data_IF_166159597649
#
_entry.id   IF_166159597649
#
_cell.length_a   1.000
_cell.length_b   1.000
_cell.length_c   1.000
_cell.angle_alpha   90.00
_cell.angle_beta   90.00
_cell.angle_gamma   90.00
#
_symmetry.space_group_name_H-M   'P 1'
#
loop_
_entity.id
_entity.type
_entity.pdbx_description
1 polymer ?
#
# COMPACT_ATOMS: atom_id res chain seq x y z
N UNK A 1 -59.46 -77.11 -2.57
CA UNK A 1 -60.83 -76.38 -2.08
C UNK A 1 -60.05 -75.56 -0.76
N UNK A 2 -60.87 -74.79 -0.28
CA UNK A 2 -60.86 -73.87 1.05
C UNK A 2 -59.35 -73.03 0.93
N UNK A 3 -59.51 -71.31 1.88
CA UNK A 3 -60.22 -70.66 2.00
C UNK A 3 -59.52 -69.46 2.13
N UNK A 4 -59.88 -68.35 1.58
CA UNK A 4 -59.49 -66.61 1.80
C UNK A 4 -59.42 -66.68 3.07
N UNK A 5 -58.91 -65.47 4.24
CA UNK A 5 -59.23 -64.58 4.42
C UNK A 5 -58.38 -63.70 4.52
N UNK A 6 -58.23 -62.42 4.48
CA UNK A 6 -57.98 -61.18 5.12
C UNK A 6 -56.57 -60.71 6.23
N UNK A 7 -55.23 -59.75 5.64
CA UNK A 7 -55.17 -58.93 7.10
C UNK A 7 -54.37 -57.91 6.96
N UNK A 8 -54.94 -56.98 6.33
CA UNK A 8 -55.19 -55.56 6.25
C UNK A 8 -53.98 -55.57 7.31
N UNK A 9 -52.15 -54.95 7.24
CA UNK A 9 -51.75 -54.05 8.00
C UNK A 9 -51.08 -52.93 7.59
N UNK A 10 -51.26 -51.94 7.81
CA UNK A 10 -50.96 -50.55 7.30
C UNK A 10 -49.61 -49.96 7.98
N UNK A 11 -49.10 -49.08 7.06
CA UNK A 11 -47.79 -48.31 7.42
C UNK A 11 -46.33 -48.20 7.94
N UNK A 12 -45.32 -47.95 7.54
CA UNK A 12 -44.40 -47.31 8.13
C UNK A 12 -43.28 -47.07 7.35
N UNK A 13 -43.18 -46.40 6.27
CA UNK A 13 -42.11 -45.69 5.64
C UNK A 13 -40.89 -45.00 6.54
N UNK A 14 -40.37 -45.31 6.62
CA UNK A 14 -39.43 -44.53 7.78
C UNK A 14 -38.40 -43.72 7.04
N UNK A 15 -39.18 -42.54 6.47
CA UNK A 15 -37.99 -41.45 5.73
C UNK A 15 -36.84 -41.38 6.80
N UNK A 16 -35.35 -42.26 6.80
CA UNK A 16 -34.67 -41.23 7.08
C UNK A 16 -34.59 -39.83 6.51
N UNK A 17 -34.96 -39.01 6.72
CA UNK A 17 -34.36 -37.33 6.82
C UNK A 17 -33.23 -37.44 7.79
N UNK A 18 -31.54 -37.94 6.98
CA UNK A 18 -30.49 -37.15 7.60
C UNK A 18 -30.95 -36.16 7.71
N UNK A 19 -31.20 -35.60 9.23
CA UNK A 19 -31.19 -33.86 9.60
C UNK A 19 -29.88 -33.29 9.11
N UNK A 20 -29.68 -32.87 7.78
CA UNK A 20 -28.43 -31.95 7.83
C UNK A 20 -28.88 -30.49 7.45
N UNK A 21 -29.33 -30.28 8.68
CA UNK A 21 -29.39 -28.75 9.23
C UNK A 21 -29.22 -28.74 10.67
N UNK A 22 -28.24 -29.64 10.96
CA UNK A 22 -27.41 -29.60 12.50
C UNK A 22 -26.42 -28.54 12.17
N UNK A 23 -26.55 -27.52 12.60
CA UNK A 23 -25.59 -26.03 13.09
C UNK A 23 -24.55 -26.30 11.92
N UNK A 24 -24.59 -25.58 10.99
CA UNK A 24 -23.38 -25.29 10.68
C UNK A 24 -22.80 -24.13 12.06
N UNK A 25 -21.61 -24.81 12.82
CA UNK A 25 -21.48 -23.93 14.08
C UNK A 25 -20.63 -22.80 13.50
N UNK A 26 -21.13 -21.44 13.25
CA UNK A 26 -20.35 -20.45 13.10
C UNK A 26 -19.18 -20.50 14.07
N UNK A 27 -18.42 -21.34 13.46
CA UNK A 27 -16.92 -21.63 14.17
C UNK A 27 -16.02 -19.93 13.98
N UNK A 28 -15.86 -19.56 15.36
CA UNK A 28 -15.56 -18.31 15.13
C UNK A 28 -14.05 -18.42 15.08
N UNK A 29 -13.94 -17.45 14.23
CA UNK A 29 -12.63 -17.27 13.34
C UNK A 29 -11.92 -16.52 14.19
N UNK A 30 -10.21 -17.72 15.02
CA UNK A 30 -9.84 -17.24 15.59
C UNK A 30 -8.53 -16.67 15.26
N UNK A 31 -8.33 -15.26 15.33
CA UNK A 31 -7.20 -14.28 15.00
C UNK A 31 -5.98 -15.02 15.33
N UNK A 32 -4.63 -15.46 14.28
CA UNK A 32 -3.26 -16.24 14.74
C UNK A 32 -2.43 -14.51 15.44
N UNK A 33 -1.71 -15.18 16.44
CA UNK A 33 -0.89 -14.39 17.53
C UNK A 33 0.63 -14.23 17.16
N UNK A 34 1.26 -13.07 17.07
CA UNK A 34 2.53 -12.95 16.38
C UNK A 34 3.52 -13.89 17.57
N UNK A 35 4.68 -13.40 17.07
CA UNK A 35 5.64 -14.03 18.73
C UNK A 35 5.76 -13.60 19.80
N UNK A 36 5.27 -12.28 19.80
CA UNK A 36 4.86 -11.45 21.08
C UNK A 36 3.36 -11.73 21.99
N UNK A 37 2.55 -12.49 21.41
CA UNK A 37 1.16 -13.57 22.06
C UNK A 37 0.34 -12.21 21.30
N UNK A 38 0.88 -10.85 20.73
CA UNK A 38 -0.35 -10.57 20.06
C UNK A 38 -1.08 -10.40 18.70
N UNK A 39 -2.31 -10.44 18.78
CA UNK A 39 -3.06 -10.65 17.10
C UNK A 39 -2.64 -10.37 16.64
N UNK A 40 -2.44 -10.83 14.83
CA UNK A 40 -2.35 -10.35 13.87
C UNK A 40 -3.21 -9.55 13.38
N UNK A 41 -2.98 -8.46 12.34
CA UNK A 41 -4.27 -7.51 11.84
C UNK A 41 -3.93 -8.81 10.40
N UNK A 42 -5.72 -9.46 10.31
CA UNK A 42 -5.66 -10.08 8.85
C UNK A 42 -6.74 -10.07 7.97
N UNK A 43 -6.37 -9.99 6.49
CA UNK A 43 -7.23 -9.83 5.50
C UNK A 43 -6.79 -10.01 4.41
N UNK A 44 -7.59 -9.81 3.69
CA UNK A 44 -6.70 -10.02 1.92
C UNK A 44 -6.17 -8.44 1.82
N UNK A 45 -5.49 -8.68 1.27
CA UNK A 45 -4.12 -7.36 0.71
C UNK A 45 -4.10 -7.63 -1.06
N UNK A 46 -4.33 -6.80 -1.38
CA UNK A 46 -4.61 -7.62 -3.24
C UNK A 46 -5.00 -8.41 -3.84
N UNK A 47 -6.07 -9.11 -3.02
CA UNK A 47 -6.05 -11.27 -3.56
C UNK A 47 -5.08 -12.41 -2.81
N UNK A 48 -4.20 -11.44 -1.70
CA UNK A 48 -3.16 -12.47 -1.15
C UNK A 48 -3.76 -12.60 0.70
N UNK A 49 -4.41 -13.26 1.35
CA UNK A 49 -3.91 -13.69 2.60
C UNK A 49 -2.85 -13.24 2.85
N UNK A 50 -3.15 -12.55 4.42
CA UNK A 50 -2.07 -11.96 4.85
C UNK A 50 -2.17 -11.59 6.52
N UNK A 51 -0.78 -12.02 7.02
CA UNK A 51 -0.94 -11.95 8.79
C UNK A 51 0.23 -10.23 8.81
N UNK A 52 -0.65 -9.29 9.37
CA UNK A 52 0.52 -8.32 9.32
C UNK A 52 0.64 -7.85 11.16
N UNK A 53 1.79 -7.94 11.61
CA UNK A 53 2.33 -8.24 13.06
C UNK A 53 2.26 -6.53 13.71
N UNK A 54 3.04 -6.50 14.23
CA UNK A 54 3.94 -4.96 15.05
C UNK A 54 4.45 -4.50 14.16
N UNK A 55 5.16 -5.10 13.50
CA UNK A 55 6.03 -4.71 12.16
C UNK A 55 4.92 -3.24 11.32
N UNK A 56 3.59 -3.84 10.74
CA UNK A 56 2.89 -3.09 9.98
C UNK A 56 2.14 -2.69 10.78
N UNK A 57 1.99 -1.63 11.55
CA UNK A 57 0.69 -0.77 12.44
C UNK A 57 0.10 0.10 11.45
N UNK A 58 -0.81 0.74 11.61
CA UNK A 58 -1.81 1.12 11.36
C UNK A 58 -2.42 1.07 10.31
N UNK A 59 -3.53 -0.28 10.93
CA UNK A 59 -3.85 -1.07 9.34
C UNK A 59 -5.47 -0.85 9.07
N UNK A 60 -6.03 -0.33 7.85
CA UNK A 60 -6.94 0.14 7.51
C UNK A 60 -7.65 -0.89 6.70
N UNK A 61 -9.07 -1.18 7.28
CA UNK A 61 -10.11 -2.06 6.08
C UNK A 61 -11.33 -1.44 5.82
N UNK A 62 -11.88 -1.91 4.25
CA UNK A 62 -12.64 -1.24 3.81
C UNK A 62 -13.86 -0.87 5.00
N UNK A 63 -14.68 -1.11 5.68
CA UNK A 63 -15.35 -0.25 7.02
C UNK A 63 -14.79 0.30 8.08
N UNK A 64 -13.50 0.83 7.94
CA UNK A 64 -13.28 1.96 8.66
C UNK A 64 -12.24 2.87 8.49
N UNK A 65 -12.49 3.47 7.04
CA UNK A 65 -12.10 4.37 6.80
C UNK A 65 -11.86 5.46 7.89
N UNK A 66 -10.64 6.50 7.95
CA UNK A 66 -10.16 7.07 9.37
C UNK A 66 -11.51 8.62 9.39
N UNK A 67 -12.48 8.52 9.21
CA UNK A 67 -12.96 9.53 9.15
C UNK A 67 -14.31 9.51 10.38
N UNK A 68 -14.20 9.77 11.39
CA UNK A 68 -15.47 9.83 12.81
C UNK A 68 -16.66 10.05 12.04
N UNK A 69 -17.30 9.45 11.61
CA UNK A 69 -18.71 9.93 11.66
C UNK A 69 -19.31 9.42 13.10
N UNK A 70 -20.01 10.29 14.07
CA UNK A 70 -20.10 10.45 15.23
C UNK A 70 -20.69 9.36 15.76
N UNK A 71 -21.23 7.85 15.05
CA UNK A 71 -21.11 6.72 16.08
C UNK A 71 -19.94 5.68 16.60
N UNK A 72 -20.26 5.46 17.65
CA UNK A 72 -18.56 4.40 18.08
C UNK A 72 -18.73 3.12 16.75
N UNK A 73 -17.54 3.37 16.38
CA UNK A 73 -17.40 2.00 15.36
C UNK A 73 -17.49 0.40 16.07
N UNK A 74 -18.41 0.05 15.62
CA UNK A 74 -18.68 -1.56 16.08
C UNK A 74 -17.52 -2.34 15.15
N UNK A 75 -16.26 -2.61 15.33
CA UNK A 75 -15.07 -3.33 14.75
C UNK A 75 -15.36 -5.20 14.86
N UNK A 76 -15.80 -5.90 13.55
CA UNK A 76 -16.43 -6.67 13.43
C UNK A 76 -15.04 -7.61 13.57
N UNK A 77 -15.61 -8.76 13.64
CA UNK A 77 -14.26 -9.70 13.41
C UNK A 77 -13.59 -9.79 12.37
N UNK A 78 -12.17 -9.53 12.28
CA UNK A 78 -11.68 -10.17 10.95
C UNK A 78 -10.99 -11.04 10.96
N UNK A 79 -11.15 -11.44 9.24
CA UNK A 79 -10.68 -12.80 8.86
C UNK A 79 -10.03 -12.58 7.27
N UNK A 80 -9.26 -14.14 6.38
CA UNK A 80 -9.05 -13.36 5.71
C UNK A 80 -9.56 -12.59 4.23
N UNK A 81 -10.92 -12.99 4.42
CA UNK A 81 -11.96 -12.12 3.67
C UNK A 81 -11.74 -10.76 3.51
N UNK A 82 -11.61 -10.62 5.42
CA UNK A 82 -11.43 -8.63 5.49
C UNK A 82 -10.80 -7.97 4.57
N UNK A 83 -10.79 -6.94 3.64
CA UNK A 83 -9.97 -6.37 2.84
C UNK A 83 -9.38 -5.06 3.59
N UNK A 84 -8.18 -5.52 3.19
CA UNK A 84 -7.25 -4.18 4.10
C UNK A 84 -7.16 -2.83 2.70
N UNK A 85 -7.39 -1.93 2.85
CA UNK A 85 -7.03 -0.74 2.36
C UNK A 85 -5.64 -0.09 2.30
N UNK A 86 -5.16 0.19 3.10
CA UNK A 86 -3.67 0.60 3.29
C UNK A 86 -3.12 -0.20 5.04
N UNK A 87 -1.83 0.06 4.90
CA UNK A 87 -1.05 0.07 5.97
C UNK A 87 0.40 0.55 5.66
N UNK A 88 0.91 1.16 6.45
CA UNK A 88 2.48 1.58 6.76
C UNK A 88 3.62 0.78 7.84
N UNK A 89 4.57 1.05 7.09
CA UNK A 89 5.67 0.81 8.40
C UNK A 89 7.32 1.15 7.84
N UNK A 90 7.83 1.39 8.83
CA UNK A 90 9.40 1.74 8.73
C UNK A 90 10.38 0.61 8.10
N UNK A 91 11.21 0.77 7.31
CA UNK A 91 12.51 -0.07 7.13
C UNK A 91 13.90 0.35 6.84
N UNK A 92 14.92 0.01 7.01
CA UNK A 92 16.28 0.28 6.92
C UNK A 92 16.19 -0.54 5.59
N UNK A 93 16.77 0.05 4.12
CA UNK A 93 16.54 -0.74 2.80
C UNK A 93 18.02 -1.71 3.00
N UNK A 94 19.46 -1.56 3.77
CA UNK A 94 20.09 -1.71 3.11
C UNK A 94 20.40 -3.32 3.91
N UNK A 95 19.57 -3.46 5.04
CA UNK A 95 19.65 -4.55 5.22
C UNK A 95 18.23 -5.41 5.98
N UNK A 96 17.41 -4.48 5.47
CA UNK A 96 16.12 -5.11 5.67
C UNK A 96 15.20 -4.83 6.78
N UNK A 97 16.08 -4.52 7.85
CA UNK A 97 15.77 -3.78 9.39
C UNK A 97 14.76 -3.02 9.32
N UNK A 98 13.26 -3.93 10.25
CA UNK A 98 12.04 -3.12 9.92
C UNK A 98 11.65 -2.83 11.21
N UNK A 99 11.15 -1.50 11.43
CA UNK A 99 10.91 -0.76 12.63
C UNK A 99 9.77 -1.60 13.67
N UNK A 100 10.10 -1.99 14.76
CA UNK A 100 8.95 -3.01 15.55
C UNK A 100 9.26 -2.17 16.86
N UNK A 101 8.09 -1.08 16.70
CA UNK A 101 7.91 -0.43 18.39
C UNK A 101 6.53 -1.04 19.34
N UNK A 102 7.19 -1.88 19.37
CA UNK A 102 5.86 -2.65 20.54
C UNK A 102 7.13 -3.36 21.98
N UNK A 103 6.28 -3.13 23.58
CA UNK A 103 6.72 -3.08 24.32
C UNK A 103 7.53 -4.28 24.69
N UNK A 104 7.09 -5.64 24.37
CA UNK A 104 7.86 -6.89 24.04
C UNK A 104 8.70 -7.00 22.84
N UNK A 105 8.84 -6.62 22.40
CA UNK A 105 9.81 -6.45 21.31
C UNK A 105 11.35 -6.05 21.89
N UNK A 106 12.41 -6.70 20.84
CA UNK A 106 13.63 -6.53 21.31
C UNK A 106 13.92 -4.70 20.74
N UNK A 107 14.34 -4.09 21.73
CA UNK A 107 14.29 -2.54 21.62
C UNK A 107 15.27 -1.91 20.34
N UNK A 108 16.22 -3.48 19.86
CA UNK A 108 17.24 -3.05 18.41
C UNK A 108 16.47 -2.06 17.47
N UNK A 109 15.27 -2.64 16.85
CA UNK A 109 15.23 -1.53 15.76
C UNK A 109 14.99 0.04 16.13
N UNK A 110 14.27 -0.06 17.07
CA UNK A 110 13.58 1.24 17.89
C UNK A 110 14.66 2.31 17.66
N UNK A 111 16.07 1.65 18.75
CA UNK A 111 17.25 2.20 18.82
C UNK A 111 18.20 2.50 17.62
N UNK A 112 18.48 1.64 16.92
CA UNK A 112 18.91 1.89 15.54
C UNK A 112 18.10 2.97 14.87
N UNK A 113 16.75 3.23 14.60
CA UNK A 113 16.02 4.07 13.97
C UNK A 113 16.20 5.70 14.57
N UNK A 114 16.34 5.55 16.02
CA UNK A 114 16.22 6.77 16.66
C UNK A 114 17.65 6.92 16.41
N UNK A 115 18.23 6.68 16.38
CA UNK A 115 19.70 6.89 16.22
C UNK A 115 20.34 7.71 15.14
N UNK A 116 19.37 7.17 14.08
CA UNK A 116 20.14 7.56 12.27
C UNK A 116 19.40 8.38 11.49
N UNK A 117 17.56 8.50 11.94
CA UNK A 117 16.32 9.26 11.03
C UNK A 117 17.18 10.32 10.82
N UNK A 118 17.41 11.10 11.37
CA UNK A 118 17.20 12.70 11.31
C UNK A 118 18.98 12.95 10.75
N UNK A 119 19.68 11.64 10.45
CA UNK A 119 21.12 11.81 9.61
C UNK A 119 20.29 12.48 8.40
N UNK A 120 21.29 13.39 7.55
CA UNK A 120 21.09 13.48 6.68
C UNK A 120 21.18 12.21 4.94
N UNK A 121 22.13 11.75 5.69
CA UNK A 121 22.08 10.75 4.39
C UNK A 121 21.70 9.40 5.28
N UNK A 122 20.64 8.96 6.11
CA UNK A 122 19.77 8.42 6.57
C UNK A 122 19.14 7.20 5.99
N UNK A 123 19.23 5.48 6.00
CA UNK A 123 18.51 4.63 5.13
C UNK A 123 17.35 4.09 5.67
N UNK A 124 16.61 4.87 5.93
CA UNK A 124 15.10 4.54 6.81
C UNK A 124 14.36 4.95 5.50
N UNK A 125 13.68 4.07 5.36
CA UNK A 125 12.26 4.31 4.52
C UNK A 125 11.23 4.36 5.09
N UNK A 126 9.92 5.26 4.64
CA UNK A 126 9.18 5.40 4.90
C UNK A 126 7.66 4.68 3.95
N UNK A 127 7.71 3.79 4.24
CA UNK A 127 7.03 2.36 3.70
C UNK A 127 5.30 2.18 3.54
N UNK A 128 4.55 3.10 2.66
CA UNK A 128 3.07 2.90 2.59
C UNK A 128 2.53 1.99 1.74
N UNK A 129 1.48 0.44 1.89
CA UNK A 129 1.18 -0.01 1.20
C UNK A 129 -0.18 0.56 0.54
N UNK A 130 -1.06 0.15 -0.25
CA UNK A 130 -2.44 0.89 -0.87
C UNK A 130 -2.80 -0.22 -1.83
N UNK A 131 -3.82 -1.36 -1.72
CA UNK A 131 -4.64 -2.45 -2.11
C UNK A 131 -6.08 -1.60 -2.21
N UNK A 132 -6.67 -2.96 -2.69
CA UNK A 132 -7.98 -2.66 -2.90
C UNK A 132 -9.10 -0.93 -3.70
N UNK A 133 -9.44 -0.53 -2.38
CA UNK A 133 -10.36 0.70 -2.91
C UNK A 133 -8.72 2.21 -2.99
N UNK A 134 -7.83 1.69 -2.31
CA UNK A 134 -6.77 3.01 -2.16
C UNK A 134 -5.36 2.28 -3.84
N UNK A 135 -5.94 1.00 -3.97
CA UNK A 135 -4.64 0.71 -4.95
C UNK A 135 -4.42 1.80 -6.08
N UNK A 136 -5.12 2.31 -6.70
CA UNK A 136 -4.81 3.55 -7.74
C UNK A 136 -3.10 2.84 -8.46
N UNK A 137 -3.30 1.73 -9.06
CA UNK A 137 -2.08 1.21 -9.03
C UNK A 137 -1.82 1.16 -10.73
N UNK A 138 -2.38 2.04 -11.50
CA UNK A 138 -2.09 2.35 -12.48
C UNK A 138 -1.17 3.86 -13.41
N UNK A 139 0.22 3.54 -13.15
CA UNK A 139 1.23 4.61 -13.37
C UNK A 139 1.27 5.47 -14.53
N UNK A 140 0.57 4.25 -15.26
CA UNK A 140 0.70 4.88 -17.43
C UNK A 140 -0.09 6.05 -17.24
N UNK A 141 -1.45 5.80 -16.69
CA UNK A 141 -2.42 6.53 -16.07
C UNK A 141 -1.68 8.09 -15.82
N UNK A 142 -1.61 7.38 -14.67
CA UNK A 142 -0.93 8.67 -13.99
C UNK A 142 0.25 9.62 -14.19
N UNK A 143 1.27 8.90 -14.97
CA UNK A 143 2.31 9.87 -15.85
C UNK A 143 1.62 10.32 -17.01
N UNK A 144 0.64 9.79 -17.79
CA UNK A 144 0.05 10.19 -18.97
C UNK A 144 -0.96 12.00 -18.57
N UNK A 145 -1.64 11.77 -17.09
CA UNK A 145 -2.63 12.92 -16.37
C UNK A 145 -1.41 14.39 -15.90
N UNK A 146 -0.17 13.57 -15.58
CA UNK A 146 0.55 15.00 -15.38
C UNK A 146 1.53 14.87 -16.68
N UNK A 147 1.33 14.87 -17.81
CA UNK A 147 1.48 15.47 -18.89
C UNK A 147 0.69 15.99 -20.32
N UNK A 148 1.24 17.24 -20.64
CA UNK A 148 0.38 17.52 -21.83
C UNK A 148 -0.16 16.82 -22.88
N UNK A 149 0.26 15.78 -23.48
CA UNK A 149 -0.37 14.94 -24.18
C UNK A 149 -1.65 14.29 -23.88
N UNK A 150 -2.38 14.72 -22.91
CA UNK A 150 -3.46 13.97 -22.62
C UNK A 150 -4.46 13.95 -21.36
N UNK A 151 -4.36 15.65 -20.86
CA UNK A 151 -4.93 16.37 -19.84
C UNK A 151 -6.35 16.96 -20.62
N UNK A 152 -7.13 15.74 -20.64
CA UNK A 152 -8.78 16.44 -20.91
C UNK A 152 -8.72 17.83 -20.15
N UNK A 153 -8.34 18.58 -19.35
CA UNK A 153 -8.78 19.55 -19.25
C UNK A 153 -8.19 20.87 -20.51
N UNK A 154 -9.14 21.77 -21.08
CA UNK A 154 -8.42 22.67 -22.12
C UNK A 154 -7.42 23.37 -21.87
N UNK A 155 -6.85 23.53 -23.23
CA UNK A 155 -5.76 24.42 -23.05
C UNK A 155 -6.01 25.85 -22.19
N UNK A 156 -6.73 26.10 -22.55
CA UNK A 156 -7.17 27.37 -21.63
C UNK A 156 -7.11 27.49 -19.85
N UNK A 157 -7.27 26.68 -19.65
CA UNK A 157 -7.36 26.23 -17.86
C UNK A 157 -6.16 25.43 -17.80
N UNK A 158 -5.24 24.53 -18.61
CA UNK A 158 -3.76 24.58 -18.43
C UNK A 158 -3.05 26.26 -18.44
N UNK A 159 -3.25 26.73 -19.03
CA UNK A 159 -2.81 28.42 -19.12
C UNK A 159 -3.14 29.03 -17.95
N UNK A 160 -4.45 28.83 -17.85
CA UNK A 160 -5.10 29.88 -15.90
C UNK A 160 -3.64 29.28 -15.22
N UNK A 161 -3.39 28.02 -14.94
CA UNK A 161 -3.26 27.64 -13.88
C UNK A 161 -1.34 27.30 -14.16
N UNK A 162 -0.87 27.88 -15.01
CA UNK A 162 0.54 27.89 -15.53
C UNK A 162 1.07 26.54 -15.46
N UNK A 163 0.57 26.03 -15.87
CA UNK A 163 0.55 24.25 -16.11
C UNK A 163 1.03 23.64 -15.33
N UNK A 164 0.87 24.12 -13.77
CA UNK A 164 0.42 23.14 -12.47
C UNK A 164 0.46 21.75 -12.67
N UNK A 165 1.36 20.90 -12.40
CA UNK A 165 1.59 19.30 -12.29
C UNK A 165 1.56 18.67 -13.68
N UNK A 166 2.34 19.81 -14.60
CA UNK A 166 2.54 19.04 -16.00
C UNK A 166 3.89 18.57 -16.25
N UNK A 167 4.19 17.72 -16.30
CA UNK A 167 5.70 17.71 -16.86
C UNK A 167 5.88 17.51 -17.94
N UNK A 168 7.39 17.85 -18.72
CA UNK A 168 7.45 17.56 -20.01
C UNK A 168 9.19 16.82 -19.54
N UNK A 169 8.97 15.72 -20.61
CA UNK A 169 9.80 15.10 -20.92
C UNK A 169 11.18 15.10 -21.25
N UNK A 170 12.36 14.52 -20.77
CA UNK A 170 13.93 15.27 -21.33
C UNK A 170 14.50 13.99 -22.12
N UNK A 171 15.55 13.92 -22.46
CA UNK A 171 16.46 13.27 -23.34
C UNK A 171 17.39 13.19 -22.25
N UNK A 172 17.38 13.22 -20.89
CA UNK A 172 18.54 12.37 -19.86
C UNK A 172 17.78 11.53 -19.02
N UNK A 173 18.69 10.95 -18.78
CA UNK A 173 18.53 9.73 -18.09
C UNK A 173 19.91 9.56 -16.53
N UNK A 174 18.68 9.50 -15.38
CA UNK A 174 19.45 8.99 -14.58
C UNK A 174 19.35 7.77 -13.51
N UNK A 175 20.53 6.63 -13.38
CA UNK A 175 20.27 5.69 -12.69
C UNK A 175 19.15 4.70 -13.56
N UNK A 176 19.08 5.12 -14.68
CA UNK A 176 18.02 4.52 -15.79
C UNK A 176 17.14 4.64 -15.81
N UNK A 177 16.51 5.63 -15.42
CA UNK A 177 14.95 6.32 -15.22
C UNK A 177 15.14 7.46 -15.94
N UNK A 178 14.09 7.58 -16.71
CA UNK A 178 14.40 8.74 -17.75
C UNK A 178 13.85 10.10 -16.87
N UNK A 179 14.26 10.83 -17.02
CA UNK A 179 13.87 12.31 -16.23
C UNK A 179 12.84 13.32 -16.97
N UNK A 180 11.68 13.89 -16.36
CA UNK A 180 10.43 14.26 -16.68
C UNK A 180 10.77 15.70 -15.61
N UNK A 181 10.98 16.88 -16.52
CA UNK A 181 11.02 18.77 -16.07
C UNK A 181 9.58 19.33 -15.68
N UNK A 182 9.69 19.85 -14.61
CA UNK A 182 8.20 20.15 -14.31
C UNK A 182 8.40 21.70 -15.59
N UNK A 183 7.02 22.27 -16.32
CA UNK A 183 6.52 23.15 -17.30
C UNK A 183 7.16 24.47 -16.76
N UNK A 184 8.18 24.86 -17.71
CA UNK A 184 8.79 26.33 -17.38
C UNK A 184 7.59 27.54 -16.94
N UNK A 185 6.61 27.45 -17.52
CA UNK A 185 5.56 28.71 -17.08
C UNK A 185 5.23 28.22 -14.96
N UNK A 186 5.09 26.67 -14.60
CA UNK A 186 4.76 26.75 -13.46
C UNK A 186 6.00 26.88 -12.77
N UNK A 187 7.65 26.56 -13.37
CA UNK A 187 8.63 26.80 -12.39
C UNK A 187 8.92 28.47 -12.28
N UNK A 188 8.69 29.38 -13.49
CA UNK A 188 8.70 30.64 -13.02
C UNK A 188 7.52 31.02 -12.25
N UNK A 189 6.41 30.94 -12.38
CA UNK A 189 5.25 30.88 -11.37
C UNK A 189 5.13 30.72 -9.64
N UNK A 190 6.02 29.41 -9.94
CA UNK A 190 6.42 29.52 -8.43
C UNK A 190 7.41 29.87 -7.80
N UNK A 191 8.89 30.48 -8.43
CA UNK A 191 9.39 31.29 -8.00
C UNK A 191 9.02 32.51 -7.50
N UNK A 192 7.96 32.72 -8.39
CA UNK A 192 7.23 34.23 -8.13
C UNK A 192 6.34 34.46 -7.12
N UNK A 193 6.11 33.42 -6.59
CA UNK A 193 5.44 33.19 -5.52
C UNK A 193 6.10 32.81 -4.51
N UNK A 194 7.14 32.04 -4.33
CA UNK A 194 8.42 32.00 -3.33
C UNK A 194 8.84 33.26 -2.81
N UNK A 195 9.72 33.84 -3.73
CA UNK A 195 9.70 35.42 -3.62
C UNK A 195 8.75 36.64 -2.63
N UNK A 196 7.47 36.17 -3.20
CA UNK A 196 6.30 36.75 -2.07
C UNK A 196 5.82 36.51 -1.10
N UNK A 197 6.36 35.25 -0.69
CA UNK A 197 5.92 34.12 -0.06
C UNK A 197 6.66 34.20 1.10
N UNK A 198 7.28 34.90 1.82
CA UNK A 198 8.11 34.63 3.14
C UNK A 198 8.18 33.66 4.04
N UNK A 199 7.08 32.90 4.60
CA UNK A 199 6.42 31.84 5.36
C UNK A 199 7.07 30.48 5.28
N UNK A 200 6.97 29.64 6.58
CA UNK A 200 7.31 28.27 6.70
C UNK A 200 6.71 27.16 6.29
N UNK A 201 5.74 28.16 4.55
CA UNK A 201 4.55 26.92 3.99
C UNK A 201 4.81 27.25 2.77
N UNK A 202 6.25 27.53 1.80
CA UNK A 202 6.61 27.54 0.77
C UNK A 202 6.48 26.22 0.28
N UNK A 203 5.35 25.81 -0.09
CA UNK A 203 5.26 24.31 -0.83
C UNK A 203 5.65 24.59 -2.71
N UNK A 204 6.94 24.22 -2.65
CA UNK A 204 7.35 24.20 -4.23
C UNK A 204 6.56 22.80 -4.50
N UNK A 205 6.22 22.91 -5.78
CA UNK A 205 5.84 21.49 -6.25
C UNK A 205 6.08 21.57 -7.71
N UNK A 206 7.76 21.75 -7.85
CA UNK A 206 8.97 22.10 -8.96
C UNK A 206 9.60 20.48 -8.53
N UNK A 207 8.91 19.41 -8.21
CA UNK A 207 9.67 18.49 -8.45
C UNK A 207 10.55 17.92 -9.30
N UNK A 208 11.42 17.28 -9.53
CA UNK A 208 11.36 16.35 -10.44
C UNK A 208 11.24 15.67 -10.39
N UNK A 209 10.36 14.53 -11.91
CA UNK A 209 9.41 12.99 -11.97
C UNK A 209 10.80 12.45 -12.82
N UNK A 210 10.86 11.23 -12.11
CA UNK A 210 11.75 10.11 -12.44
C UNK A 210 11.06 8.75 -13.01
N UNK A 211 11.01 8.39 -13.69
CA UNK A 211 10.32 7.15 -14.97
C UNK A 211 10.93 5.93 -15.20
N UNK A 212 10.30 4.81 -14.67
CA UNK A 212 10.70 3.71 -15.04
C UNK A 212 9.73 3.06 -16.13
N UNK A 213 9.60 2.54 -17.44
CA UNK A 213 8.50 2.05 -18.23
C UNK A 213 9.67 0.85 -18.81
N UNK A 214 8.75 -0.21 -19.04
CA UNK A 214 9.26 -1.20 -19.84
C UNK A 214 9.27 -1.27 -21.19
N UNK A 215 9.81 -2.05 -21.98
CA UNK A 215 9.88 -2.44 -23.54
C UNK A 215 8.60 -2.20 -24.07
N UNK A 216 7.15 -1.79 -23.42
CA UNK A 216 6.17 -1.92 -24.67
C UNK A 216 5.82 -0.28 -23.75
N UNK A 217 6.21 0.42 -23.01
CA UNK A 217 6.11 2.03 -23.05
C UNK A 217 5.24 1.88 -21.35
N UNK A 218 4.37 0.56 -20.84
CA UNK A 218 4.10 0.96 -19.46
C UNK A 218 5.26 1.30 -18.36
N UNK A 219 4.68 2.47 -17.65
CA UNK A 219 5.36 2.56 -16.93
C UNK A 219 5.16 1.79 -15.54
N UNK A 220 6.09 1.17 -15.29
CA UNK A 220 6.74 0.23 -13.86
C UNK A 220 6.51 1.29 -12.82
N UNK A 221 7.32 2.34 -12.47
CA UNK A 221 7.69 3.28 -11.22
C UNK A 221 8.21 4.57 -11.82
N UNK A 222 7.32 5.73 -10.36
CA UNK A 222 7.16 6.92 -10.55
C UNK A 222 8.01 7.15 -9.99
N UNK A 223 9.18 8.36 -9.61
CA UNK A 223 10.00 8.67 -8.93
C UNK A 223 9.42 10.16 -8.60
N UNK A 224 9.11 10.97 -7.42
CA UNK A 224 9.26 12.45 -7.20
C UNK A 224 9.87 12.84 -5.98
N UNK A 225 11.00 13.71 -6.59
CA UNK A 225 11.87 14.35 -5.45
C UNK A 225 11.37 15.70 -5.31
N UNK A 226 11.40 15.93 -4.42
CA UNK A 226 10.95 17.49 -3.93
C UNK A 226 12.32 18.24 -4.55
N UNK A 227 11.67 19.87 -4.23
CA UNK A 227 13.10 20.55 -4.79
C UNK A 227 13.29 21.20 -3.24
N UNK A 228 14.82 21.29 -2.55
CA UNK A 228 15.23 22.19 -1.72
C UNK A 228 16.44 22.42 -2.02
N UNK A 229 16.22 24.04 -1.40
CA UNK A 229 17.87 24.46 -0.96
C UNK A 229 18.65 24.02 -0.42
N UNK A 230 18.73 22.94 0.60
CA UNK A 230 19.12 21.76 0.99
C UNK A 230 19.60 20.62 0.23
N UNK A 231 19.80 20.20 -1.07
CA UNK A 231 20.00 18.78 -1.67
C UNK A 231 20.16 17.92 -0.58
N UNK A 232 20.60 17.72 0.32
CA UNK A 232 20.82 16.46 1.17
C UNK A 232 19.51 16.02 2.35
N UNK A 233 18.39 17.13 2.50
CA UNK A 233 17.26 17.39 3.02
C UNK A 233 16.01 16.75 2.22
N UNK A 234 16.66 16.85 1.03
CA UNK A 234 14.95 16.42 -0.36
C UNK A 234 14.81 15.12 0.03
N UNK A 235 13.73 14.94 0.13
CA UNK A 235 12.45 13.77 -0.05
C UNK A 235 12.59 13.30 -1.35
N UNK A 236 12.62 12.12 -1.88
CA UNK A 236 12.17 11.36 -2.88
C UNK A 236 10.92 10.72 -2.66
N UNK A 237 9.73 10.22 -3.15
CA UNK A 237 8.68 9.72 -3.24
C UNK A 237 8.68 8.66 -4.38
N UNK A 238 9.51 7.54 -3.85
CA UNK A 238 9.17 6.56 -5.57
C UNK A 238 7.52 5.44 -5.20
N UNK A 239 6.84 5.35 -6.27
CA UNK A 239 5.90 4.05 -6.50
C UNK A 239 5.97 3.39 -7.18
N UNK A 240 6.01 2.24 -7.06
CA UNK A 240 5.54 0.65 -7.98
C UNK A 240 4.44 0.14 -7.59
N UNK A 241 3.95 -1.28 -8.23
CA UNK A 241 2.93 -1.78 -8.18
C UNK A 241 3.35 -3.42 -7.97
N UNK A 242 3.09 -4.38 -7.25
CA UNK A 242 3.10 -5.42 -6.67
C UNK A 242 2.64 -6.57 -7.61
N UNK A 243 2.24 -6.67 -9.10
CA UNK A 243 1.56 -7.13 -10.31
C UNK A 243 3.11 -7.80 -10.62
N UNK A 244 2.36 -8.75 -11.04
CA UNK A 244 1.42 -10.10 -10.50
C UNK A 244 0.84 -10.48 -9.43
N UNK A 245 1.61 -10.31 -8.50
CA UNK A 245 1.88 -11.59 -7.17
C UNK A 245 1.03 -10.62 -6.79
N UNK A 246 0.40 -9.15 -6.46
CA UNK A 246 -0.67 -8.82 -5.75
C UNK A 246 -1.25 -7.86 -6.17
N UNK A 247 -2.58 -7.42 -6.12
CA UNK A 247 -3.01 -5.96 -6.54
C UNK A 247 -2.68 -5.15 -5.49
N UNK A 248 -1.64 -4.45 -5.22
CA UNK A 248 -1.06 -3.84 -4.73
C UNK A 248 0.14 -2.92 -4.83
N UNK A 249 -0.06 -1.18 -4.43
CA UNK A 249 0.71 -0.55 -4.52
C UNK A 249 1.49 0.29 -3.39
N UNK A 250 3.10 0.44 -3.43
CA UNK A 250 3.41 0.75 -2.31
C UNK A 250 4.04 2.09 -3.07
N UNK A 251 4.51 2.61 -2.05
CA UNK A 251 5.35 4.20 -2.03
C UNK A 251 5.96 3.89 -0.90
N UNK A 252 7.28 4.43 -1.18
CA UNK A 252 8.46 4.44 -0.36
C UNK A 252 9.23 6.31 -0.30
N UNK A 253 9.28 6.54 0.85
CA UNK A 253 9.85 7.75 0.70
C UNK A 253 11.25 7.41 1.41
N UNK A 254 12.20 8.18 0.93
CA UNK A 254 13.30 8.15 1.24
C UNK A 254 14.14 9.47 1.05
N UNK A 255 15.66 9.74 1.61
CA UNK A 255 16.49 11.07 0.81
C UNK A 255 16.89 10.56 -0.36
N UNK A 256 17.21 11.59 -1.03
CA UNK A 256 17.01 11.79 -2.80
C UNK A 256 18.58 12.03 -2.57
N UNK A 257 19.49 11.97 -2.20
CA UNK A 257 21.22 10.90 -2.00
C UNK A 257 20.72 9.52 -2.06
N UNK A 258 19.83 8.86 -2.03
CA UNK A 258 19.88 7.11 -2.49
C UNK A 258 19.13 6.73 -3.48
N UNK A 259 19.03 8.08 -4.68
CA UNK A 259 18.32 8.02 -6.15
C UNK A 259 18.59 6.76 -6.73
N UNK A 260 20.08 6.68 -6.55
CA UNK A 260 21.09 5.70 -7.02
C UNK A 260 20.10 4.11 -6.88
N UNK A 261 19.92 4.12 -5.60
CA UNK A 261 19.34 2.52 -4.95
C UNK A 261 18.19 2.37 -5.33
N UNK A 262 17.34 3.13 -5.82
CA UNK A 262 15.79 2.97 -5.79
C UNK A 262 15.45 1.31 -6.47
N UNK A 263 16.41 0.87 -6.88
CA UNK A 263 15.52 -0.85 -7.76
C UNK A 263 16.17 -1.31 -6.17
N UNK A 264 17.11 -1.21 -5.36
CA UNK A 264 17.23 -2.24 -4.23
C UNK A 264 16.23 -1.82 -3.11
N UNK A 265 15.70 -0.30 -2.96
CA UNK A 265 14.58 -0.32 -2.20
C UNK A 265 13.32 -0.89 -2.57
N UNK A 266 13.15 -0.77 -3.82
CA UNK A 266 12.05 -0.89 -4.24
C UNK A 266 12.04 -2.97 -3.76
N UNK A 267 13.20 -3.08 -4.52
CA UNK A 267 13.13 -4.85 -4.21
C UNK A 267 13.12 -5.55 -2.74
N UNK A 268 13.55 -4.41 -1.84
CA UNK A 268 13.46 -4.62 -0.32
C UNK A 268 12.17 -4.32 0.21
N UNK A 269 11.33 -3.59 0.08
CA UNK A 269 10.35 -2.95 0.12
C UNK A 269 9.13 -4.36 -0.24
N UNK A 270 9.39 -4.87 -1.45
CA UNK A 270 8.94 -5.65 -1.83
C UNK A 270 8.54 -6.96 -1.21
N UNK A 271 9.92 -7.26 -0.71
CA UNK A 271 10.32 -8.42 -0.29
C UNK A 271 9.55 -8.14 1.59
N UNK A 272 9.76 -7.32 2.04
CA UNK A 272 9.13 -7.28 3.51
C UNK A 272 7.59 -7.38 2.91
N UNK A 273 6.58 -6.63 2.15
CA UNK A 273 5.26 -6.64 2.19
C UNK A 273 4.76 -8.24 1.65
N UNK A 274 5.47 -9.05 0.84
CA UNK A 274 5.49 -10.58 0.18
C UNK A 274 5.52 -11.35 1.44
N UNK A 275 6.08 -11.13 2.64
CA UNK A 275 6.57 -11.79 3.65
C UNK A 275 5.41 -12.00 4.63
N UNK A 276 4.57 -10.63 4.83
CA UNK A 276 3.24 -11.07 5.12
C UNK A 276 2.13 -12.05 4.30
N UNK A 277 2.30 -12.59 3.57
CA UNK A 277 1.50 -13.74 2.97
C UNK A 277 2.02 -14.58 3.31
N UNK A 278 0.53 -15.48 4.06
CA UNK A 278 -0.01 -16.92 4.53
C UNK A 278 -0.56 -17.63 3.47
N UNK A 279 -0.38 -18.73 3.74
CA UNK A 279 -1.36 -19.97 3.45
C UNK A 279 -2.70 -20.38 4.33
N UNK A 280 -3.96 -20.02 4.34
CA UNK A 280 -4.88 -19.87 5.22
C UNK A 280 -5.39 -21.39 5.84
N UNK A 281 -5.15 -22.27 5.20
CA UNK A 281 -4.91 -23.97 5.46
C UNK A 281 -4.08 -24.38 6.72
N UNK A 282 -3.30 -23.61 7.47
CA UNK A 282 -2.11 -23.81 7.72
C UNK A 282 -2.25 -23.42 9.89
N UNK A 283 -3.53 -23.14 10.19
CA UNK A 283 -4.10 -22.18 11.13
C UNK A 283 -5.24 -23.24 11.67
N UNK A 284 -5.54 -24.29 12.12
CA UNK A 284 -5.84 -25.09 12.90
C UNK A 284 -5.24 -24.89 14.53
N UNK A 285 -6.03 -24.12 15.35
CA UNK A 285 -5.44 -23.68 16.38
C UNK A 285 -4.55 -24.80 17.23
N UNK A 286 -3.27 -23.94 17.88
CA UNK A 286 -3.05 -24.80 19.19
C UNK A 286 -3.37 -23.83 20.50
#
# INVERSE_FOLDING_TARGET
>A
MAKKLLGITLSAFILIACDYNKELETQEFITPRDQYGARYSVGDLGGKPVNLGREAPWVEYDDNSGFVTGKKYKRKTRTYQSKIQAFGFDMRYTDGLVLVDYYKASPYSSEQYNAEINLPDNHWLSVSVYADRHYNGDLSTKLINSTLDTKITSKKHLEEFNFRDIYLPSDEYEYGLQKYIPHPKWVKRNKELIAINTGANALYDIDDLYVEKNEKGKVLTLITCGDSENPIARECKQEFVLKPEMRARVTTIFQSVHLQDWKIIQLKAKKVVQGFIVEPNNYNGV
#
